data_IF_756735629261
#
_entry.id   IF_756735629261
#
_cell.length_a   1.000
_cell.length_b   1.000
_cell.length_c   1.000
_cell.angle_alpha   90.00
_cell.angle_beta   90.00
_cell.angle_gamma   90.00
#
_symmetry.space_group_name_H-M   'P 1'
#
loop_
_entity.id
_entity.type
_entity.pdbx_description
1 polymer ?
#
# COMPACT_ATOMS: atom_id res chain seq x y z
N UNK A 1 14.02 29.52 6.41
CA UNK A 1 13.24 28.38 5.33
C UNK A 1 12.32 28.60 4.45
N UNK A 2 11.96 28.78 3.16
CA UNK A 2 11.02 29.31 2.62
C UNK A 2 9.82 28.40 2.96
N UNK A 3 8.50 28.45 2.28
CA UNK A 3 7.77 28.17 2.62
C UNK A 3 6.92 27.06 1.34
N UNK A 4 7.94 27.53 0.27
CA UNK A 4 8.09 26.62 -0.58
C UNK A 4 8.91 25.40 -0.76
N UNK A 5 10.07 25.95 0.27
CA UNK A 5 10.87 24.47 0.71
C UNK A 5 10.14 23.81 1.31
N UNK A 6 9.68 24.03 2.70
CA UNK A 6 8.58 23.26 3.70
C UNK A 6 8.02 21.89 2.73
N UNK A 7 7.20 23.11 1.73
CA UNK A 7 6.34 22.04 0.73
C UNK A 7 7.19 20.47 0.27
N UNK A 8 8.16 21.31 -0.30
CA UNK A 8 8.98 19.86 -1.40
C UNK A 8 9.55 19.13 -0.56
N UNK A 9 10.56 19.61 0.84
CA UNK A 9 10.62 18.48 1.70
C UNK A 9 9.60 17.42 2.22
N UNK A 10 8.74 18.63 2.56
CA UNK A 10 7.74 17.55 3.11
C UNK A 10 7.21 16.36 2.04
N UNK A 11 6.88 16.51 0.88
CA UNK A 11 6.25 15.60 -0.01
C UNK A 11 7.47 14.68 -0.32
N UNK A 12 8.46 15.00 -0.13
CA UNK A 12 9.78 14.02 -0.66
C UNK A 12 10.09 12.94 0.60
N UNK A 13 9.76 13.78 2.01
CA UNK A 13 9.47 12.75 2.65
C UNK A 13 8.79 12.07 2.80
N UNK A 14 7.37 12.28 2.65
CA UNK A 14 6.26 11.34 2.14
C UNK A 14 6.31 10.38 1.62
N UNK A 15 7.20 10.41 0.37
CA UNK A 15 7.18 9.52 -0.49
C UNK A 15 7.83 8.48 0.04
N UNK A 16 9.37 9.21 0.34
CA UNK A 16 10.62 8.19 0.72
C UNK A 16 9.70 6.99 1.89
N UNK A 17 8.92 7.64 2.91
CA UNK A 17 8.07 7.21 4.04
C UNK A 17 7.14 6.19 3.94
N UNK A 18 6.13 6.35 2.61
CA UNK A 18 5.22 5.57 1.96
C UNK A 18 6.39 4.31 1.56
N UNK A 19 7.09 4.04 0.53
CA UNK A 19 7.77 3.58 -0.11
C UNK A 19 8.08 2.04 1.14
N UNK A 20 8.94 3.06 1.68
CA UNK A 20 9.62 2.18 3.10
C UNK A 20 8.49 1.89 3.91
N UNK A 21 7.25 1.95 4.30
CA UNK A 21 6.53 1.39 5.04
C UNK A 21 5.71 0.49 4.12
N UNK A 22 5.36 0.70 2.86
CA UNK A 22 4.14 -0.28 2.04
C UNK A 22 5.11 -1.58 1.83
N UNK A 23 6.17 -0.82 1.46
CA UNK A 23 7.19 -2.11 0.53
C UNK A 23 7.79 -2.93 1.42
N UNK A 24 8.18 -2.30 2.78
CA UNK A 24 9.15 -3.15 4.10
C UNK A 24 7.84 -3.67 4.53
N UNK A 25 6.33 -3.97 4.44
CA UNK A 25 5.75 -4.96 4.92
C UNK A 25 5.45 -5.51 4.35
N UNK A 26 5.38 -5.77 2.81
CA UNK A 26 5.59 -6.63 1.91
C UNK A 26 6.79 -7.65 1.80
N UNK A 27 8.52 -6.39 2.49
CA UNK A 27 9.61 -7.63 2.67
C UNK A 27 9.57 -8.40 3.75
N UNK A 28 8.87 -7.49 5.25
CA UNK A 28 8.99 -8.60 6.13
C UNK A 28 8.31 -9.85 5.98
N UNK A 29 7.04 -9.59 5.41
CA UNK A 29 6.05 -10.79 5.25
C UNK A 29 6.69 -12.03 4.48
N UNK A 30 7.23 -11.69 3.11
CA UNK A 30 8.17 -12.83 2.68
C UNK A 30 9.31 -13.12 3.49
N UNK A 31 9.91 -12.64 3.83
CA UNK A 31 10.30 -12.93 4.73
C UNK A 31 9.93 -14.42 5.68
N UNK A 32 9.35 -13.88 6.64
CA UNK A 32 8.29 -14.22 7.38
C UNK A 32 7.98 -15.73 7.09
N UNK A 33 7.35 -15.81 5.66
CA UNK A 33 6.77 -16.75 4.80
C UNK A 33 7.63 -17.58 4.13
N UNK A 34 8.82 -17.11 4.42
CA UNK A 34 10.22 -18.24 3.63
C UNK A 34 10.07 -17.85 1.81
N UNK A 35 9.12 -16.80 1.49
CA UNK A 35 9.28 -17.35 -0.19
C UNK A 35 9.53 -15.91 -0.48
N UNK A 36 10.69 -14.97 -0.21
CA UNK A 36 11.30 -13.99 -0.75
C UNK A 36 12.04 -14.24 -1.68
N UNK A 37 12.17 -13.55 -2.56
CA UNK A 37 13.31 -14.18 -3.59
C UNK A 37 14.07 -12.85 -3.78
N UNK A 38 13.90 -11.73 -4.27
CA UNK A 38 14.60 -10.22 -4.77
C UNK A 38 13.77 -9.35 -4.50
N UNK A 39 15.07 -8.08 -4.48
CA UNK A 39 14.28 -6.98 -4.72
C UNK A 39 14.52 -6.43 -6.17
N UNK A 40 13.63 -6.13 -6.61
CA UNK A 40 13.75 -5.11 -7.84
C UNK A 40 13.47 -3.44 -7.79
N UNK A 41 14.50 -2.84 -8.70
CA UNK A 41 13.79 -1.68 -8.89
C UNK A 41 13.80 -1.31 -10.17
N UNK A 42 12.22 -1.01 -10.07
CA UNK A 42 11.69 -0.82 -11.44
C UNK A 42 11.97 1.03 -11.47
N UNK A 43 12.81 1.78 -12.17
CA UNK A 43 12.91 2.85 -12.48
C UNK A 43 12.71 4.03 -11.17
N UNK A 44 12.07 4.71 -10.62
CA UNK A 44 11.51 5.38 -9.22
C UNK A 44 10.90 4.83 -8.30
N UNK A 45 10.93 3.33 -8.66
CA UNK A 45 9.90 2.19 -7.65
C UNK A 45 10.73 1.02 -7.12
N UNK A 46 10.84 0.90 -6.24
CA UNK A 46 11.37 -0.86 -5.48
C UNK A 46 9.66 -1.57 -5.33
N UNK A 47 10.09 -3.31 -5.29
CA UNK A 47 9.16 -3.79 -5.94
C UNK A 47 9.74 -5.43 -5.11
N UNK A 48 8.95 -6.08 -4.25
CA UNK A 48 9.36 -7.09 -3.24
C UNK A 48 9.20 -8.34 -4.28
N UNK A 49 10.21 -8.77 -4.67
CA UNK A 49 9.83 -9.98 -5.86
C UNK A 49 9.48 -11.45 -4.80
N UNK A 50 8.85 -12.24 -5.41
CA UNK A 50 8.28 -13.41 -4.56
C UNK A 50 8.76 -14.75 -5.33
N UNK A 51 8.67 -16.08 -4.69
CA UNK A 51 8.10 -17.23 -5.62
C UNK A 51 6.57 -17.54 -5.21
N UNK A 52 6.09 -17.03 -6.18
CA UNK A 52 4.26 -17.19 -5.76
C UNK A 52 3.95 -18.29 -6.17
N UNK A 53 4.78 -19.25 -6.95
CA UNK A 53 4.37 -20.93 -6.96
C UNK A 53 4.79 -21.39 -5.09
N UNK A 54 5.00 -21.04 -4.62
CA UNK A 54 4.97 -21.11 -2.80
C UNK A 54 3.73 -21.30 -2.15
N UNK A 55 3.44 -19.43 -2.83
CA UNK A 55 2.04 -19.34 -1.76
C UNK A 55 0.24 -19.96 -2.33
N UNK A 56 0.08 -20.49 -1.41
CA UNK A 56 -1.63 -20.97 -0.77
C UNK A 56 -2.17 -19.35 -1.61
N UNK A 57 -3.37 -19.38 -2.13
CA UNK A 57 -4.44 -18.80 -2.60
C UNK A 57 -4.67 -17.50 -0.90
N UNK A 58 -4.69 -17.81 -0.06
CA UNK A 58 -4.69 -16.98 1.25
C UNK A 58 -3.35 -16.50 1.47
N UNK A 59 -2.43 -17.11 1.23
CA UNK A 59 -1.38 -16.22 1.63
C UNK A 59 -0.76 -15.01 0.44
N UNK A 60 -1.39 -15.53 -0.73
CA UNK A 60 -1.24 -14.47 -1.67
C UNK A 60 -1.99 -13.17 -1.66
N UNK A 61 -3.18 -13.42 -1.17
CA UNK A 61 -4.13 -12.26 -0.37
C UNK A 61 -3.92 -11.74 0.45
N UNK A 62 -3.16 -12.73 1.68
CA UNK A 62 -2.54 -11.90 2.64
C UNK A 62 -1.29 -10.69 1.83
N UNK A 63 -0.03 -11.23 1.40
CA UNK A 63 0.64 -10.42 0.70
C UNK A 63 0.53 -9.22 -0.10
N UNK A 64 -0.95 -9.13 -1.07
CA UNK A 64 -1.48 -8.32 -1.38
C UNK A 64 -2.15 -6.79 -0.77
N UNK A 65 -2.37 -7.29 0.66
CA UNK A 65 -3.02 -6.09 1.45
C UNK A 65 -2.04 -5.55 2.32
N UNK A 66 -0.69 -6.73 2.87
CA UNK A 66 -0.32 -6.05 4.02
C UNK A 66 0.47 -4.72 4.01
N UNK A 67 0.83 -4.20 2.62
CA UNK A 67 1.71 -2.98 2.01
C UNK A 67 0.03 -1.80 2.53
N UNK A 68 -0.76 -1.84 2.05
CA UNK A 68 -2.26 -1.27 2.81
C UNK A 68 -2.46 -1.13 4.42
N UNK A 69 -2.62 -2.33 4.53
CA UNK A 69 -2.81 -2.34 6.09
C UNK A 69 -1.89 -1.89 6.98
N UNK A 70 -0.03 -1.92 6.54
CA UNK A 70 0.49 -0.87 7.02
C UNK A 70 0.75 0.55 7.01
N UNK A 71 0.68 0.84 6.01
CA UNK A 71 0.19 2.18 5.51
C UNK A 71 -1.15 2.71 6.41
N UNK A 72 -2.01 1.76 6.68
CA UNK A 72 -3.49 2.64 7.29
C UNK A 72 -2.97 2.98 8.82
N UNK A 73 -2.19 1.89 9.38
CA UNK A 73 -2.13 1.78 10.82
C UNK A 73 -1.02 2.69 11.35
N UNK A 74 -0.18 3.36 9.93
CA UNK A 74 0.86 4.23 10.71
C UNK A 74 0.39 5.54 10.31
N UNK A 75 -0.57 5.84 9.43
CA UNK A 75 -1.55 7.02 8.70
C UNK A 75 -2.15 6.95 10.43
N UNK A 76 -3.01 5.91 11.17
CA UNK A 76 -3.95 6.43 12.64
C UNK A 76 -2.80 6.56 13.56
N UNK A 77 -1.80 6.28 13.42
CA UNK A 77 -0.55 6.22 14.76
C UNK A 77 -0.49 7.50 14.92
N UNK A 78 -0.17 8.19 13.50
CA UNK A 78 0.40 9.37 13.47
C UNK A 78 -0.69 10.40 13.68
N UNK A 79 -1.97 10.64 13.46
CA UNK A 79 -3.18 10.47 13.78
C UNK A 79 -3.56 11.25 15.06
N UNK A 80 -2.88 10.04 15.82
CA UNK A 80 -3.27 9.75 17.41
C UNK A 80 -2.14 10.39 17.89
N UNK A 81 -0.98 10.56 17.67
CA UNK A 81 0.00 11.33 17.53
C UNK A 81 0.17 12.84 17.23
N UNK A 82 -0.98 13.50 16.80
CA UNK A 82 -1.04 14.80 16.00
C UNK A 82 -0.80 15.46 17.55
N UNK A 83 -1.08 15.39 18.45
CA UNK A 83 -1.49 16.30 19.36
C UNK A 83 -0.23 17.07 20.04
N UNK A 84 1.17 15.64 19.78
CA UNK A 84 2.13 15.58 19.94
C UNK A 84 3.32 16.43 19.13
N UNK A 85 2.69 15.79 17.70
CA UNK A 85 3.52 16.70 16.98
C UNK A 85 3.25 17.75 16.64
N UNK A 86 1.74 18.48 16.67
CA UNK A 86 1.51 20.04 16.52
C UNK A 86 2.10 20.85 17.92
N UNK A 87 3.12 20.52 18.66
CA UNK A 87 3.25 21.07 20.00
C UNK A 87 4.90 21.07 19.59
N UNK A 88 5.48 19.83 18.52
CA UNK A 88 7.22 20.50 18.31
C UNK A 88 7.51 21.73 17.79
N UNK A 89 8.50 21.80 18.05
CA UNK A 89 9.25 23.51 17.71
C UNK A 89 9.65 23.65 16.50
N UNK A 90 10.21 22.33 15.59
CA UNK A 90 10.38 22.55 14.12
C UNK A 90 9.47 22.29 13.15
N UNK A 91 9.47 23.82 12.72
CA UNK A 91 8.18 23.83 11.47
C UNK A 91 8.31 22.76 10.40
N UNK A 92 9.57 22.61 10.00
CA UNK A 92 9.43 21.70 8.65
C UNK A 92 9.48 20.38 9.22
N UNK A 93 9.67 19.93 10.51
CA UNK A 93 9.01 18.40 10.70
C UNK A 93 7.68 18.52 10.79
N UNK A 94 6.95 19.28 11.27
CA UNK A 94 5.43 19.62 11.44
C UNK A 94 5.01 19.32 9.77
N UNK A 95 5.61 20.15 8.64
CA UNK A 95 4.78 19.86 7.76
C UNK A 95 5.62 18.35 6.84
N UNK A 96 6.74 17.86 7.23
CA UNK A 96 6.83 16.38 6.68
C UNK A 96 5.71 15.41 7.53
N UNK A 97 5.45 15.65 8.59
CA UNK A 97 4.55 14.38 9.52
C UNK A 97 2.97 14.97 8.55
N UNK A 98 3.10 15.91 8.60
CA UNK A 98 1.35 16.02 7.73
C UNK A 98 1.27 15.58 6.56
N UNK A 99 2.51 16.03 5.55
CA UNK A 99 2.58 15.32 4.49
C UNK A 99 2.71 13.58 4.68
N UNK A 100 3.32 13.23 5.06
CA UNK A 100 3.36 11.52 5.55
C UNK A 100 2.24 10.99 5.75
N UNK A 101 1.18 11.72 6.77
CA UNK A 101 -0.11 11.36 7.33
C UNK A 101 -0.81 11.28 6.20
N UNK A 102 -1.18 12.20 5.27
CA UNK A 102 -1.88 12.41 4.17
C UNK A 102 -1.61 10.94 2.78
N UNK A 103 -0.41 11.03 2.84
CA UNK A 103 0.06 9.97 1.72
C UNK A 103 -0.01 8.73 2.29
N UNK A 104 0.05 8.58 3.38
CA UNK A 104 -0.50 6.85 3.85
C UNK A 104 -1.98 6.77 3.74
N UNK A 105 -2.96 7.71 4.07
CA UNK A 105 -4.13 7.78 3.95
C UNK A 105 -4.81 7.56 2.70
N UNK A 106 -3.71 7.98 1.39
CA UNK A 106 -4.46 8.52 0.66
C UNK A 106 -3.71 7.49 -0.86
N UNK A 107 -2.94 7.47 -0.58
CA UNK A 107 -1.87 6.55 -1.97
C UNK A 107 -2.26 5.38 -2.44
N UNK A 108 -2.78 4.43 -1.29
CA UNK A 108 -3.76 3.20 -1.72
C UNK A 108 -4.65 2.85 -1.88
N UNK A 109 -5.95 4.31 -1.02
CA UNK A 109 -6.85 4.17 -2.49
C UNK A 109 -6.82 4.70 -3.49
N UNK A 110 -6.70 5.64 -4.05
CA UNK A 110 -6.34 6.23 -5.08
C UNK A 110 -5.61 5.01 -5.68
N UNK A 111 -4.35 4.27 -5.50
CA UNK A 111 -3.98 3.49 -6.62
C UNK A 111 -4.71 2.25 -6.56
N UNK A 112 -5.16 1.97 -5.73
CA UNK A 112 -6.27 0.64 -5.96
C UNK A 112 -7.26 1.25 -6.77
N UNK A 113 -7.96 2.30 -6.90
CA UNK A 113 -9.23 2.80 -7.34
C UNK A 113 -8.72 2.82 -9.27
N UNK A 114 -7.53 3.80 -9.59
CA UNK A 114 -6.70 3.60 -10.49
C UNK A 114 -6.60 2.46 -11.26
N UNK A 115 -5.96 1.68 -10.51
CA UNK A 115 -6.18 0.38 -10.94
C UNK A 115 -7.06 -0.42 -11.35
N UNK A 116 -8.24 -0.63 -10.57
CA UNK A 116 -9.52 -1.34 -11.05
C UNK A 116 -10.12 -0.31 -12.39
N UNK A 117 -10.21 0.76 -12.23
CA UNK A 117 -10.55 1.52 -13.45
C UNK A 117 -9.73 1.01 -14.72
N UNK A 118 -8.26 1.55 -14.55
CA UNK A 118 -7.17 0.92 -15.95
C UNK A 118 -8.13 -0.79 -16.15
N UNK A 119 -7.99 -1.74 -15.25
CA UNK A 119 -8.17 -3.05 -15.11
C UNK A 119 -9.47 -3.15 -16.17
N UNK A 120 -10.80 -2.05 -15.98
CA UNK A 120 -11.68 -2.73 -16.83
C UNK A 120 -11.99 -1.50 -17.71
N UNK A 121 -10.80 -0.48 -18.40
CA UNK A 121 -10.29 -0.53 -19.47
C UNK A 121 -9.58 -1.35 -20.72
N UNK A 122 -8.63 -1.88 -19.42
CA UNK A 122 -7.86 -2.66 -20.70
C UNK A 122 -8.42 -4.60 -20.76
N UNK A 123 -9.32 -4.57 -19.62
CA UNK A 123 -9.98 -6.26 -20.13
C UNK A 123 -10.90 -5.97 -21.08
N UNK A 124 -10.94 -4.85 -21.91
CA UNK A 124 -11.19 -5.21 -23.28
C UNK A 124 -10.61 -5.92 -24.32
N UNK A 125 -9.00 -5.57 -23.65
CA UNK A 125 -7.89 -5.89 -24.92
C UNK A 125 -6.84 -7.14 -23.50
N UNK A 126 -7.19 -7.98 -24.04
CA UNK A 126 -6.39 -9.53 -23.42
C UNK A 126 -5.01 -9.55 -22.74
N UNK A 127 -4.60 -7.95 -22.63
CA UNK A 127 -2.82 -8.55 -22.38
C UNK A 127 -1.98 -7.86 -20.77
N UNK A 128 -2.23 -7.99 -19.66
CA UNK A 128 -2.34 -7.73 -18.57
C UNK A 128 -1.98 -8.96 -17.73
N UNK A 129 -1.70 -10.46 -18.08
CA UNK A 129 -2.38 -11.56 -17.20
C UNK A 129 -1.92 -12.45 -16.21
N UNK A 130 -0.50 -11.43 -15.60
CA UNK A 130 -0.29 -12.54 -14.15
C UNK A 130 -0.76 -12.04 -12.93
N UNK A 131 0.06 -10.67 -12.98
CA UNK A 131 -0.07 -10.30 -11.32
C UNK A 131 -1.75 -10.08 -10.77
N UNK A 132 -2.52 -8.99 -11.87
CA UNK A 132 -3.90 -8.50 -11.20
C UNK A 132 -4.91 -9.47 -11.54
N UNK A 133 -4.63 -11.06 -12.39
CA UNK A 133 -5.91 -12.24 -12.06
C UNK A 133 -5.99 -12.68 -10.74
N UNK A 134 -4.76 -12.45 -10.10
CA UNK A 134 -4.78 -13.24 -8.81
C UNK A 134 -5.61 -12.60 -7.48
N UNK A 135 -5.11 -10.85 -7.77
CA UNK A 135 -5.94 -9.99 -6.73
C UNK A 135 -7.50 -9.80 -6.90
N UNK A 136 -7.61 -9.83 -8.50
CA UNK A 136 -9.15 -10.13 -9.00
C UNK A 136 -9.94 -11.15 -8.77
N UNK A 137 -9.57 -12.26 -8.58
CA UNK A 137 -10.10 -13.90 -8.07
C UNK A 137 -10.14 -13.63 -6.70
N UNK A 138 -9.19 -13.03 -5.92
CA UNK A 138 -9.54 -13.05 -4.71
C UNK A 138 -10.92 -11.99 -4.04
N UNK A 139 -10.76 -10.72 -4.53
CA UNK A 139 -11.46 -9.91 -4.79
C UNK A 139 -13.58 -10.47 -5.03
N UNK A 140 -13.16 -11.64 -6.48
CA UNK A 140 -14.40 -11.70 -6.44
C UNK A 140 -15.14 -13.02 -5.53
N UNK A 141 -13.82 -13.70 -4.63
CA UNK A 141 -14.36 -14.35 -3.51
C UNK A 141 -14.36 -13.63 -2.56
N UNK A 142 -14.38 -12.84 -2.15
CA UNK A 142 -14.25 -12.16 -1.16
C UNK A 142 -15.78 -11.43 -1.21
N UNK A 143 -16.18 -10.85 -2.57
CA UNK A 143 -17.61 -10.47 -2.57
C UNK A 143 -18.68 -11.87 -3.09
N UNK A 144 -18.11 -12.71 -3.53
CA UNK A 144 -19.16 -13.58 -3.32
C UNK A 144 -19.62 -14.12 -2.34
N UNK A 145 -18.23 -14.59 -1.07
CA UNK A 145 -18.88 -14.70 0.29
C UNK A 145 -19.85 -13.72 1.09
N UNK A 146 -19.91 -12.58 1.00
CA UNK A 146 -20.12 -11.15 1.46
C UNK A 146 -21.78 -11.25 0.89
N UNK A 147 -21.93 -12.13 -0.39
CA UNK A 147 -22.97 -11.86 -1.58
C UNK A 147 -23.67 -13.35 -0.80
N UNK A 148 -23.38 -14.34 -0.20
CA UNK A 148 -24.27 -15.26 0.00
C UNK A 148 -24.99 -15.61 1.23
N UNK A 149 -26.14 -15.63 1.14
CA UNK A 149 -27.54 -15.18 2.48
C UNK A 149 -27.50 -16.45 3.13
N UNK A 150 -26.10 -17.10 3.39
CA UNK A 150 -26.09 -18.09 4.94
C UNK A 150 -26.17 -17.49 6.02
N UNK A 151 -27.09 -17.07 6.84
CA UNK A 151 -27.52 -17.40 7.89
C UNK A 151 -29.12 -17.68 8.22
N UNK A 152 -28.74 -19.13 8.73
CA UNK A 152 -29.80 -19.49 8.91
C UNK A 152 -29.99 -18.91 10.70
N UNK A 153 -31.65 -18.31 10.97
CA UNK A 153 -31.97 -18.26 11.73
C UNK A 153 -32.41 -19.38 13.01
#
# INVERSE_FOLDING_TARGET
>A
MSKKTRQYIGLLSAIIAYYIIHEGAHFVYALITGVFKEIKFMGLGMQIDIYAEKYTDIQMGMFCIIGSVATFITAYLLIFLSNRIVKAKSKPFKACMYYITIAMLLLDPLYLSLLCNIYYLICADQFVYCNMKVFCKCFERINARISSPRFPF
#
